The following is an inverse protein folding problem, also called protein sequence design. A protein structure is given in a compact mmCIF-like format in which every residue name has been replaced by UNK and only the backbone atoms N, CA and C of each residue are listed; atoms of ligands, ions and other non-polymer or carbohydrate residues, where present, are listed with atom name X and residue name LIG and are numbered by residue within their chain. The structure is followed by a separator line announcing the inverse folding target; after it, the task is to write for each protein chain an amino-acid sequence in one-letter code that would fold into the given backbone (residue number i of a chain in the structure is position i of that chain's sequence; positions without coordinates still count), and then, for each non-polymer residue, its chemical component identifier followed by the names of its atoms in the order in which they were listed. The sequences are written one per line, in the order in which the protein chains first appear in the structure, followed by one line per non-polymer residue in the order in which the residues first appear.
data_IF_451870799728
#
_entry.id   IF_451870799728
#
_cell.length_a   1.000
_cell.length_b   1.000
_cell.length_c   1.000
_cell.angle_alpha   90.00
_cell.angle_beta   90.00
_cell.angle_gamma   90.00
#
_symmetry.space_group_name_H-M   'P 1'
#
loop_
_entity.id
_entity.type
_entity.pdbx_description
1 polymer ?
#
# COMPACT_ATOMS: atom_id res chain seq x y z
N UNK A 1 10.37 -0.32 -15.53
CA UNK A 1 9.52 0.87 -14.77
C UNK A 1 8.29 -0.43 -14.12
N UNK A 2 8.05 0.54 -13.04
CA UNK A 2 7.19 -0.29 -12.01
C UNK A 2 6.13 -0.20 -12.81
N UNK A 3 5.01 0.75 -13.19
CA UNK A 3 4.05 0.78 -13.97
C UNK A 3 3.46 2.37 -14.22
N UNK A 4 3.72 2.47 -15.35
CA UNK A 4 3.42 3.81 -16.27
C UNK A 4 2.10 4.23 -16.14
N UNK A 5 0.75 3.44 -15.81
CA UNK A 5 -0.57 3.31 -15.62
C UNK A 5 -1.19 3.11 -16.93
N UNK A 6 -2.10 3.60 -16.97
CA UNK A 6 -3.15 2.93 -18.53
C UNK A 6 -2.65 3.39 -19.65
N UNK A 7 -3.06 2.56 -20.76
CA UNK A 7 -2.88 2.62 -22.42
C UNK A 7 -2.83 3.83 -22.14
N UNK A 8 -2.03 4.49 -23.16
CA UNK A 8 -2.87 5.49 -24.18
C UNK A 8 -3.81 5.53 -25.31
N UNK A 9 -3.44 4.47 -26.13
CA UNK A 9 -4.62 4.14 -27.12
C UNK A 9 -5.90 4.15 -26.55
N UNK A 10 -6.00 3.16 -25.33
CA UNK A 10 -7.00 3.22 -24.81
C UNK A 10 -7.62 4.12 -24.45
N UNK A 11 -6.90 5.17 -23.10
CA UNK A 11 -7.36 6.74 -22.99
C UNK A 11 -8.26 7.62 -24.33
N UNK A 12 -7.47 7.83 -25.42
CA UNK A 12 -7.84 8.13 -26.47
C UNK A 12 -9.01 7.53 -27.16
N UNK A 13 -9.42 6.40 -27.30
CA UNK A 13 -10.39 5.75 -27.70
C UNK A 13 -11.79 5.71 -26.63
N UNK A 14 -11.61 5.87 -25.35
CA UNK A 14 -12.41 6.79 -24.24
C UNK A 14 -12.99 7.86 -24.90
N UNK A 15 -12.03 9.06 -25.02
CA UNK A 15 -12.02 10.83 -25.24
C UNK A 15 -13.20 10.43 -26.91
N UNK A 16 -12.63 10.09 -27.73
CA UNK A 16 -13.57 9.51 -28.86
C UNK A 16 -14.69 9.64 -28.83
N UNK A 17 -15.30 8.54 -27.84
CA UNK A 17 -16.25 8.09 -27.50
C UNK A 17 -17.61 9.10 -27.10
N UNK A 18 -17.42 10.18 -26.94
CA UNK A 18 -18.44 11.51 -26.40
C UNK A 18 -19.37 11.24 -25.43
N UNK A 19 -19.30 10.15 -24.68
CA UNK A 19 -20.51 9.95 -23.41
C UNK A 19 -21.70 9.28 -24.03
N UNK A 20 -21.96 8.90 -25.46
CA UNK A 20 -23.26 8.34 -25.93
C UNK A 20 -23.36 6.93 -25.54
N UNK A 21 -22.53 6.35 -25.04
CA UNK A 21 -22.39 5.00 -24.76
C UNK A 21 -22.41 4.41 -23.10
N UNK A 22 -22.78 3.76 -22.32
CA UNK A 22 -22.63 3.08 -21.07
C UNK A 22 -21.44 3.81 -21.00
N UNK A 23 -20.72 4.59 -20.52
CA UNK A 23 -19.22 4.12 -19.52
C UNK A 23 -18.82 3.08 -19.39
N UNK A 24 -17.34 2.92 -20.74
CA UNK A 24 -16.78 1.49 -20.42
C UNK A 24 -16.12 1.28 -18.89
N UNK A 25 -16.18 2.12 -18.34
CA UNK A 25 -16.85 2.17 -16.95
C UNK A 25 -18.33 1.38 -16.37
N UNK A 26 -18.53 0.13 -17.17
CA UNK A 26 -18.87 -0.19 -16.19
C UNK A 26 -17.74 -0.45 -15.47
N UNK A 27 -18.01 -0.42 -14.30
CA UNK A 27 -17.14 -0.96 -13.33
C UNK A 27 -16.56 -2.09 -13.37
N UNK A 28 -15.26 -2.37 -14.24
CA UNK A 28 -14.92 -3.98 -13.80
C UNK A 28 -15.36 -3.79 -12.53
N UNK A 29 -15.80 -4.88 -11.47
CA UNK A 29 -15.77 -4.56 -10.15
C UNK A 29 -14.37 -5.10 -9.74
N UNK A 30 -13.22 -4.58 -10.72
CA UNK A 30 -11.81 -4.68 -10.36
C UNK A 30 -11.52 -3.65 -9.23
N UNK A 31 -11.22 -4.68 -7.63
CA UNK A 31 -11.02 -3.71 -6.92
C UNK A 31 -9.44 -3.23 -6.75
N UNK A 32 -9.23 -1.86 -7.25
CA UNK A 32 -7.80 -1.67 -7.40
C UNK A 32 -7.15 -1.83 -5.60
N UNK A 33 -8.00 -1.69 -4.64
CA UNK A 33 -7.65 -1.99 -3.53
C UNK A 33 -7.35 -3.35 -3.18
N UNK A 34 -7.37 -4.19 -3.90
CA UNK A 34 -6.49 -5.31 -3.51
C UNK A 34 -5.67 -5.36 -2.46
N UNK A 35 -4.47 -4.95 -2.56
CA UNK A 35 -3.09 -5.14 -1.63
C UNK A 35 -4.11 -4.92 -0.33
N UNK A 36 -4.83 -4.10 -0.02
CA UNK A 36 -5.54 -3.82 1.01
C UNK A 36 -6.12 -4.64 1.75
N UNK A 37 -6.52 -5.86 1.20
CA UNK A 37 -7.71 -6.48 1.49
C UNK A 37 -6.85 -7.84 1.68
N UNK A 38 -5.37 -8.30 1.44
CA UNK A 38 -4.36 -9.35 1.55
C UNK A 38 -3.99 -9.40 3.07
N UNK A 39 -4.98 -10.44 3.80
CA UNK A 39 -4.11 -10.85 4.75
C UNK A 39 -2.81 -10.80 5.04
N UNK A 40 -2.20 -10.14 4.17
CA UNK A 40 -0.48 -10.46 4.72
C UNK A 40 0.36 -9.05 4.33
N UNK A 41 1.26 -8.46 4.87
CA UNK A 41 1.62 -7.42 4.31
C UNK A 41 2.22 -7.15 3.20
N UNK A 42 2.31 -6.19 1.94
CA UNK A 42 2.14 -6.07 0.53
C UNK A 42 3.20 -5.03 0.88
N UNK A 43 4.30 -5.18 0.26
CA UNK A 43 5.83 -4.47 -0.03
C UNK A 43 5.87 -4.05 -1.21
N UNK A 44 5.67 -2.96 -1.43
CA UNK A 44 6.00 -2.25 -3.04
C UNK A 44 7.97 -2.27 -3.51
N UNK A 45 7.95 -2.71 -4.35
CA UNK A 45 9.89 -2.12 -4.79
C UNK A 45 9.29 -1.60 -5.83
N UNK A 46 9.51 -0.27 -6.04
CA UNK A 46 9.34 0.54 -7.15
C UNK A 46 10.69 0.81 -7.61
N UNK A 47 10.99 0.16 -8.83
CA UNK A 47 12.18 0.17 -9.66
C UNK A 47 12.10 1.18 -10.43
N UNK A 48 11.58 2.17 -10.82
CA UNK A 48 11.37 3.38 -11.93
C UNK A 48 10.10 3.60 -11.56
N UNK A 49 9.31 4.32 -13.14
CA UNK A 49 8.23 4.89 -13.12
C UNK A 49 6.91 4.37 -12.83
N UNK A 50 6.10 5.50 -11.94
CA UNK A 50 5.33 5.07 -11.22
C UNK A 50 4.30 6.39 -11.36
N UNK A 51 2.91 5.97 -12.04
CA UNK A 51 2.32 7.00 -12.75
C UNK A 51 0.88 6.39 -12.68
N UNK A 52 -0.16 7.14 -12.75
CA UNK A 52 -1.66 7.11 -13.02
C UNK A 52 -1.94 5.93 -12.27
N UNK A 53 -2.29 5.03 -13.01
CA UNK A 53 -3.22 3.63 -11.76
C UNK A 53 -1.32 3.20 -11.04
N UNK A 54 -0.54 2.81 -11.90
CA UNK A 54 0.48 2.62 -11.10
C UNK A 54 1.05 3.30 -9.50
N UNK A 55 0.82 4.79 -9.41
CA UNK A 55 0.79 5.22 -8.40
C UNK A 55 -0.60 4.85 -7.42
N UNK A 56 -1.42 4.80 -8.02
CA UNK A 56 -2.53 3.94 -7.08
C UNK A 56 -2.54 3.00 -6.61
N UNK A 57 -1.89 1.67 -7.39
CA UNK A 57 -1.40 0.36 -6.74
C UNK A 57 -0.36 0.37 -5.80
N UNK A 58 0.72 1.27 -6.18
CA UNK A 58 1.81 1.47 -4.87
C UNK A 58 1.33 2.32 -3.49
N UNK A 59 -0.03 3.31 -3.60
CA UNK A 59 -0.35 3.77 -2.54
C UNK A 59 -1.58 2.24 -1.85
N UNK A 60 -1.63 1.57 -2.61
CA UNK A 60 -2.62 0.41 -2.04
C UNK A 60 -1.21 -0.24 -0.74
N UNK A 61 -0.72 -0.65 -1.57
CA UNK A 61 0.64 -1.27 -1.04
C UNK A 61 0.36 -1.11 1.02
N UNK A 62 1.11 -1.96 2.11
CA UNK A 62 1.38 -1.16 3.23
C UNK A 62 2.82 -0.92 3.27
N UNK A 63 3.94 -0.76 2.86
CA UNK A 63 4.81 -0.38 2.70
C UNK A 63 5.35 -0.51 1.07
N UNK A 64 6.30 0.74 1.25
CA UNK A 64 6.62 1.58 -0.04
C UNK A 64 8.46 1.06 -0.27
N UNK A 65 9.01 1.06 -1.16
CA UNK A 65 10.31 0.97 -1.02
C UNK A 65 11.01 1.26 -2.40
N UNK A 66 11.50 2.39 -3.06
CA UNK A 66 11.82 3.27 -4.17
C UNK A 66 13.50 3.22 -4.44
N UNK A 67 13.77 2.55 -6.22
CA UNK A 67 14.75 2.82 -6.57
C UNK A 67 15.48 4.50 -6.64
N UNK A 68 16.71 5.11 -6.03
CA UNK A 68 17.20 6.24 -6.61
C UNK A 68 16.68 6.42 -7.81
N UNK A 69 16.43 7.98 -7.98
CA UNK A 69 15.91 8.28 -9.06
C UNK A 69 14.33 7.90 -10.02
N UNK A 70 13.69 6.70 -9.16
CA UNK A 70 12.71 6.44 -9.21
C UNK A 70 11.35 7.59 -9.60
N UNK A 71 10.71 8.16 -10.84
CA UNK A 71 10.14 8.79 -11.10
C UNK A 71 8.50 8.56 -10.75
N UNK A 72 7.97 9.77 -9.84
CA UNK A 72 6.27 9.39 -9.47
C UNK A 72 5.55 10.27 -10.47
N UNK A 73 3.88 10.18 -10.14
CA UNK A 73 3.15 11.42 -10.67
C UNK A 73 1.78 10.60 -10.69
N UNK A 74 1.18 11.27 -9.96
CA UNK A 74 -0.46 10.78 -10.56
C UNK A 74 -0.72 11.25 -11.66
N UNK A 75 -0.65 12.49 -12.15
CA UNK A 75 -0.81 12.22 -13.72
C UNK A 75 -2.62 12.61 -13.70
N UNK A 76 -3.27 12.76 -13.13
CA UNK A 76 -4.71 12.42 -13.48
C UNK A 76 -4.85 14.32 -13.89
N UNK A 77 -4.63 15.49 -12.94
CA UNK A 77 -5.02 16.37 -13.28
C UNK A 77 -4.59 17.23 -14.58
N UNK A 78 -3.33 16.84 -15.05
CA UNK A 78 -2.81 17.39 -16.66
C UNK A 78 -3.56 16.04 -17.69
N UNK A 79 -4.66 15.95 -17.07
CA UNK A 79 -5.31 14.82 -17.95
C UNK A 79 -7.03 15.26 -17.77
N UNK A 80 -7.31 16.21 -17.46
CA UNK A 80 -8.60 16.30 -17.37
C UNK A 80 -9.60 15.21 -16.08
N UNK A 81 -8.29 14.27 -15.73
CA UNK A 81 -8.97 13.48 -14.57
C UNK A 81 -9.45 13.82 -13.31
N UNK A 82 -10.19 13.34 -12.15
CA UNK A 82 -10.17 12.99 -10.81
C UNK A 82 -8.81 12.26 -9.97
N UNK A 83 -8.65 12.44 -8.92
CA UNK A 83 -8.02 11.35 -7.53
C UNK A 83 -9.20 9.91 -7.97
N UNK A 84 -8.77 9.33 -8.67
CA UNK A 84 -9.70 8.00 -9.31
C UNK A 84 -9.05 6.85 -8.49
N UNK A 85 -10.24 5.45 -8.27
CA UNK A 85 -9.49 4.74 -8.05
C UNK A 85 -9.45 4.67 -5.98
N UNK A 86 -9.68 5.50 -5.40
CA UNK A 86 -9.49 5.58 -3.76
C UNK A 86 -8.53 6.25 -3.70
N UNK A 87 -7.35 6.71 -4.58
CA UNK A 87 -6.26 8.08 -4.15
C UNK A 87 -6.61 8.82 -3.23
N UNK A 88 -7.47 9.33 -3.90
CA UNK A 88 -8.22 10.77 -2.63
C UNK A 88 -8.37 10.02 -1.92
N UNK A 89 -8.47 9.17 -0.97
CA UNK A 89 -8.52 8.58 0.66
C UNK A 89 -7.69 8.30 0.69
N UNK A 90 -6.11 7.16 0.12
CA UNK A 90 -5.14 6.84 0.39
C UNK A 90 -4.21 8.19 0.72
N UNK A 91 -3.98 8.63 -0.64
CA UNK A 91 -2.95 9.17 -0.30
C UNK A 91 -2.80 10.56 0.72
N UNK A 92 -3.63 11.39 1.15
CA UNK A 92 -3.43 12.06 2.58
C UNK A 92 -3.35 11.38 3.65
N UNK A 93 -3.70 10.01 4.02
CA UNK A 93 -3.53 9.05 4.64
C UNK A 93 -2.54 8.84 5.07
N UNK A 94 -1.78 8.74 4.37
CA UNK A 94 -0.38 8.47 3.81
C UNK A 94 0.79 9.60 3.49
N UNK A 95 0.42 10.91 3.34
CA UNK A 95 1.48 11.38 3.48
C UNK A 95 1.08 12.81 3.77
N UNK A 96 -0.43 13.06 4.67
CA UNK A 96 -1.38 14.09 4.71
C UNK A 96 -1.78 15.09 3.75
N UNK A 97 -2.74 15.48 3.89
CA UNK A 97 -3.28 16.87 2.77
C UNK A 97 -2.64 17.68 2.00
N UNK A 98 -1.93 18.32 2.74
CA UNK A 98 -0.98 19.41 1.86
C UNK A 98 -0.10 18.85 0.68
N UNK A 99 0.57 17.62 1.11
CA UNK A 99 1.49 16.99 -0.14
C UNK A 99 0.46 15.85 -0.85
N UNK A 100 -0.56 15.97 -0.65
CA UNK A 100 -1.39 15.49 -1.47
C UNK A 100 -2.11 16.10 -2.03
N UNK A 101 -2.40 16.88 -1.77
CA UNK A 101 -2.96 18.60 -3.12
C UNK A 101 -2.39 18.44 -3.68
N UNK A 102 -0.93 18.44 -3.47
CA UNK A 102 0.34 19.40 -4.49
C UNK A 102 0.72 17.91 -5.37
N UNK A 103 0.35 16.89 -5.11
CA UNK A 103 0.74 15.67 -5.73
C UNK A 103 -0.12 15.70 -6.96
N UNK A 104 -1.90 15.64 -6.47
CA UNK A 104 -3.04 14.95 -7.06
C UNK A 104 -3.55 16.49 -7.55
N UNK A 105 -2.91 17.73 -7.47
CA UNK A 105 -3.23 19.01 -8.29
C UNK A 105 -2.64 19.30 -9.15
N UNK A 106 -1.10 19.40 -9.05
CA UNK A 106 0.04 19.90 -9.98
C UNK A 106 0.23 18.45 -10.90
N UNK A 107 0.29 17.23 -10.50
CA UNK A 107 0.29 16.32 -11.34
C UNK A 107 1.68 16.17 -11.98
N UNK A 108 2.69 16.94 -11.36
CA UNK A 108 4.04 16.78 -11.66
C UNK A 108 4.42 15.92 -11.48
N UNK A 109 5.72 15.45 -12.01
CA UNK A 109 6.76 14.34 -11.63
C UNK A 109 7.75 15.13 -10.50
N UNK A 110 7.72 14.02 -9.85
CA UNK A 110 8.59 14.19 -8.22
C UNK A 110 9.72 12.67 -8.80
N UNK A 111 10.86 13.00 -7.95
CA UNK A 111 11.49 12.15 -7.43
C UNK A 111 11.73 11.23 -6.06
N UNK A 112 12.36 10.11 -6.69
CA UNK A 112 12.28 8.80 -5.16
C UNK A 112 12.33 9.68 -3.78
N UNK A 113 13.43 10.62 -4.00
CA UNK A 113 14.10 11.58 -2.56
C UNK A 113 13.27 11.94 -1.96
N UNK A 114 12.34 13.33 -2.89
CA UNK A 114 11.16 13.81 -2.71
C UNK A 114 10.29 13.13 -1.80
N UNK A 115 10.33 11.86 -3.17
CA UNK A 115 8.79 10.88 -2.49
C UNK A 115 9.53 10.37 -1.06
N UNK A 116 10.35 10.58 -0.40
CA UNK A 116 10.77 9.88 0.69
C UNK A 116 10.71 10.98 1.85
N UNK A 117 11.29 12.19 1.20
CA UNK A 117 10.26 13.72 2.00
C UNK A 117 8.91 13.34 2.66
N UNK A 118 8.60 13.50 1.58
CA UNK A 118 6.92 13.65 1.86
C UNK A 118 6.09 12.34 2.32
N UNK A 119 6.97 10.94 2.61
CA UNK A 119 6.67 10.28 3.02
C UNK A 119 5.58 8.98 1.96
N UNK A 120 5.70 9.19 0.85
CA UNK A 120 5.00 8.68 -0.29
C UNK A 120 5.90 7.09 0.05
N UNK A 121 7.51 7.10 -0.01
CA UNK A 121 7.91 5.79 0.15
C UNK A 121 8.99 5.95 1.63
N UNK A 122 9.34 4.85 2.28
CA UNK A 122 9.77 4.65 3.37
C UNK A 122 11.35 4.33 3.02
N UNK A 123 11.90 4.29 2.18
CA UNK A 123 13.01 3.70 1.92
C UNK A 123 13.29 4.26 0.20
N UNK A 124 14.63 4.86 -0.28
CA UNK A 124 15.31 4.59 -1.75
C UNK A 124 16.39 3.78 -1.31
N UNK A 125 17.13 3.45 -2.20
CA UNK A 125 18.09 2.34 -2.15
C UNK A 125 18.66 2.08 -4.02
N UNK A 126 19.99 2.10 -3.92
CA UNK A 126 20.22 1.79 -4.91
C UNK A 126 19.35 0.52 -6.12
N UNK A 127 19.09 0.99 -6.97
CA UNK A 127 18.29 0.36 -8.16
C UNK A 127 19.07 -1.33 -8.10
N UNK A 128 19.85 -1.74 -8.12
CA UNK A 128 20.37 -2.99 -8.18
C UNK A 128 20.63 -3.63 -7.22
N UNK A 129 19.96 -3.00 -5.56
CA UNK A 129 20.25 -3.37 -4.83
C UNK A 129 18.39 -3.87 -3.66
N UNK A 130 17.83 -2.98 -4.91
CA UNK A 130 16.15 -2.58 -4.24
C UNK A 130 15.72 -3.65 -4.17
N UNK A 131 15.28 -4.81 -5.29
CA UNK A 131 14.52 -5.96 -5.07
C UNK A 131 14.77 -7.12 -3.86
N UNK A 132 16.41 -7.21 -3.54
CA UNK A 132 16.88 -7.82 -3.18
C UNK A 132 16.78 -7.40 -1.34
N UNK A 133 16.96 -6.31 -1.28
CA UNK A 133 16.45 -5.83 0.52
C UNK A 133 15.10 -5.63 0.20
N UNK A 134 14.23 -5.55 -0.98
CA UNK A 134 13.07 -5.74 0.15
C UNK A 134 12.61 -6.79 -0.04
N UNK A 135 12.79 -7.90 -0.83
CA UNK A 135 12.80 -9.42 -0.41
C UNK A 135 13.51 -9.89 1.02
N UNK A 136 14.60 -9.57 1.39
CA UNK A 136 15.30 -9.73 2.56
C UNK A 136 14.29 -9.18 3.64
N UNK A 137 13.44 -7.84 3.83
CA UNK A 137 12.94 -6.91 4.85
C UNK A 137 11.36 -7.81 4.80
N UNK A 138 10.58 -8.49 3.62
CA UNK A 138 9.71 -9.38 3.65
C UNK A 138 9.93 -10.89 4.36
N UNK A 139 11.47 -11.54 3.73
CA UNK A 139 11.76 -12.52 4.70
C UNK A 139 11.92 -12.61 6.28
N UNK A 140 12.75 -11.16 6.75
CA UNK A 140 12.39 -10.99 8.08
C UNK A 140 11.11 -10.96 8.81
N UNK A 141 10.20 -10.15 8.25
CA UNK A 141 8.96 -9.83 8.57
C UNK A 141 8.21 -11.69 8.64
N UNK A 142 8.19 -12.30 7.55
CA UNK A 142 7.78 -13.87 8.05
C UNK A 142 8.76 -14.81 8.96
N UNK A 143 9.62 -14.11 9.19
CA UNK A 143 10.54 -15.16 10.02
C UNK A 143 10.55 -14.94 11.38
N UNK A 144 10.64 -13.64 11.90
CA UNK A 144 10.02 -12.91 13.24
C UNK A 144 8.58 -12.35 13.69
N UNK A 145 7.89 -12.27 12.77
CA UNK A 145 6.46 -11.74 13.25
C UNK A 145 5.43 -13.20 12.85
N UNK A 146 4.79 -13.02 13.83
CA UNK A 146 3.69 -13.72 14.27
C UNK A 146 2.75 -13.73 12.65
N UNK A 147 2.19 -14.38 11.62
CA UNK A 147 1.43 -13.80 10.95
C UNK A 147 0.04 -13.60 10.65
N UNK A 148 -0.59 -14.05 12.27
CA UNK A 148 -2.08 -13.81 12.32
C UNK A 148 -1.89 -12.22 12.85
N UNK A 149 -1.00 -12.25 13.88
CA UNK A 149 -0.64 -10.53 14.16
C UNK A 149 -0.51 -9.49 13.38
N UNK A 150 0.37 -10.09 12.31
CA UNK A 150 0.69 -9.03 11.33
C UNK A 150 -0.78 -9.07 10.82
N UNK A 151 -1.43 -9.60 10.25
CA UNK A 151 -2.62 -9.54 9.53
C UNK A 151 -4.04 -8.52 10.13
N UNK A 152 -3.96 -9.00 11.43
CA UNK A 152 -4.95 -8.07 12.43
C UNK A 152 -4.30 -6.84 12.38
N UNK A 153 -3.07 -6.97 12.87
CA UNK A 153 -2.33 -4.98 12.61
C UNK A 153 -2.52 -4.23 11.34
N UNK A 154 -2.37 -4.87 10.15
CA UNK A 154 -2.79 -4.55 8.88
C UNK A 154 -4.51 -3.94 8.97
N UNK A 155 -4.85 -5.04 9.47
CA UNK A 155 -6.56 -4.46 9.64
C UNK A 155 -6.90 -3.16 10.51
N UNK A 156 -5.92 -3.07 11.59
CA UNK A 156 -6.56 -2.41 12.57
C UNK A 156 -6.24 -0.98 12.03
N UNK A 157 -5.03 -0.46 11.62
CA UNK A 157 -4.33 0.21 10.82
C UNK A 157 -5.55 0.95 9.96
N UNK A 158 -5.75 0.25 8.98
CA UNK A 158 -6.49 0.44 7.10
C UNK A 158 -8.07 0.38 8.12
N UNK A 159 -8.99 0.06 8.61
CA UNK A 159 -9.91 0.29 9.15
C UNK A 159 -10.32 1.09 10.54
N UNK A 160 -9.06 1.07 11.28
CA UNK A 160 -9.57 2.04 12.63
C UNK A 160 -9.70 3.58 12.14
N UNK A 161 -9.21 3.86 10.99
CA UNK A 161 -8.82 5.43 10.42
C UNK A 161 -10.34 5.72 9.70
N UNK A 162 -11.00 5.16 10.17
CA UNK A 162 -12.99 5.59 9.98
C UNK A 162 -13.31 5.21 11.30
N UNK A 163 -13.10 4.98 12.55
CA UNK A 163 -13.43 5.00 13.45
C UNK A 163 -13.30 6.04 14.36
N UNK A 164 -14.46 6.78 15.48
CA UNK A 164 -14.11 7.28 16.67
C UNK A 164 -13.15 6.68 17.64
N UNK A 165 -12.63 7.55 18.46
CA UNK A 165 -10.82 7.17 19.32
C UNK A 165 -12.06 5.99 20.47
N UNK A 166 -12.59 5.85 20.91
CA UNK A 166 -13.45 5.20 21.96
C UNK A 166 -13.85 3.85 21.47
N UNK A 167 -13.76 3.74 19.98
CA UNK A 167 -14.52 2.50 18.84
C UNK A 167 -13.49 1.86 18.82
N UNK A 168 -12.15 2.57 18.50
CA UNK A 168 -11.05 2.03 17.83
C UNK A 168 -10.35 1.22 19.39
N UNK A 169 -10.39 1.78 20.74
CA UNK A 169 -9.70 1.33 21.48
C UNK A 169 -10.64 0.17 21.58
N UNK A 170 -12.20 0.03 21.70
CA UNK A 170 -12.55 -0.68 22.30
C UNK A 170 -12.40 -1.98 21.50
N UNK A 171 -12.30 -1.91 19.66
CA UNK A 171 -12.00 -3.12 18.84
C UNK A 171 -10.44 -3.50 19.06
N UNK A 172 -9.55 -3.07 19.33
CA UNK A 172 -7.96 -3.42 19.71
C UNK A 172 -8.62 -3.76 21.01
N UNK A 173 -8.97 -3.62 21.39
CA UNK A 173 -9.20 -4.91 23.26
C UNK A 173 -9.43 -6.17 22.97
N UNK A 174 -10.54 -6.32 22.15
CA UNK A 174 -11.28 -7.51 21.43
C UNK A 174 -10.00 -8.37 21.04
N UNK A 175 -9.46 -7.84 20.14
CA UNK A 175 -8.19 -8.69 19.15
C UNK A 175 -6.90 -8.11 19.73
N UNK A 176 -6.71 -8.10 21.29
CA UNK A 176 -5.94 -8.06 22.26
C UNK A 176 -6.18 -9.25 22.51
N UNK A 177 -7.59 -9.36 23.24
CA UNK A 177 -8.08 -10.81 24.38
C UNK A 177 -7.94 -11.81 23.53
N UNK A 178 -8.05 -12.08 21.93
CA UNK A 178 -7.92 -13.08 21.14
C UNK A 178 -6.86 -13.18 20.63
N UNK A 179 -5.52 -12.54 20.73
CA UNK A 179 -4.22 -12.65 20.66
C UNK A 179 -3.77 -13.29 21.32
N UNK A 180 -3.88 -12.94 23.17
CA UNK A 180 -3.55 -13.97 23.93
C UNK A 180 -3.56 -15.10 23.93
N UNK A 181 -4.89 -15.57 23.55
CA UNK A 181 -5.15 -17.29 23.47
C UNK A 181 -4.38 -17.94 22.67
N UNK A 182 -4.08 -16.97 21.80
CA UNK A 182 -3.69 -17.62 20.18
C UNK A 182 -1.73 -18.71 20.60
N UNK A 183 -1.80 -19.76 20.34
CA UNK A 183 -0.53 -20.49 20.15
C UNK A 183 0.72 -19.29 20.03
N UNK A 184 0.56 -18.78 18.98
CA UNK A 184 1.60 -17.43 18.07
C UNK A 184 1.81 -16.73 19.48
N UNK A 185 1.42 -16.78 20.78
CA UNK A 185 1.55 -15.99 21.77
C UNK A 185 2.52 -16.35 22.61
N UNK A 186 2.34 -17.65 23.05
CA UNK A 186 2.83 -18.72 23.65
C UNK A 186 4.00 -18.83 23.08
N UNK A 187 4.28 -19.11 21.79
CA UNK A 187 5.60 -19.17 21.12
C UNK A 187 6.51 -18.11 20.75
N UNK A 188 5.81 -16.89 20.57
CA UNK A 188 6.55 -15.66 20.68
C UNK A 188 7.13 -14.85 22.25
N UNK A 189 6.42 -15.28 23.37
CA UNK A 189 7.17 -15.06 24.65
C UNK A 189 8.37 -16.34 24.99
N UNK A 190 8.18 -17.62 24.29
CA UNK A 190 9.13 -19.12 24.63
C UNK A 190 9.76 -18.59 23.76
N UNK A 191 10.28 -18.25 22.43
CA UNK A 191 11.48 -18.24 21.71
C UNK A 191 11.99 -17.14 21.99
N UNK A 192 11.65 -15.93 22.96
CA UNK A 192 12.57 -14.86 23.46
C UNK A 192 12.87 -15.36 24.55
N UNK A 193 12.22 -15.70 25.49
CA UNK A 193 13.19 -16.29 26.85
C UNK A 193 14.19 -17.52 26.30
N UNK A 194 13.97 -18.33 25.21
CA UNK A 194 14.90 -19.16 25.36
C UNK A 194 16.30 -18.54 24.07
N UNK A 195 15.91 -17.46 23.80
CA UNK A 195 17.03 -16.63 22.82
C UNK A 195 17.12 -17.38 21.11
N UNK A 196 15.51 -18.07 20.96
CA UNK A 196 16.05 -18.51 19.60
C UNK A 196 15.07 -17.94 18.82
N UNK A 197 14.93 -18.34 17.55
CA UNK A 197 13.84 -18.03 16.18
C UNK A 197 12.61 -18.63 16.40
N UNK A 198 11.55 -17.61 16.60
CA UNK A 198 10.45 -18.13 16.76
C UNK A 198 9.46 -18.99 15.66
N UNK A 199 8.75 -20.12 15.89
CA UNK A 199 8.42 -20.78 15.16
C UNK A 199 6.91 -21.24 14.78
N UNK A 200 6.28 -19.75 14.33
CA UNK A 200 4.77 -19.31 14.35
C UNK A 200 4.34 -20.59 13.12
N UNK A 201 2.67 -20.56 13.65
CA UNK A 201 1.98 -20.93 11.96
C UNK A 201 1.33 -20.05 10.93
N UNK A 202 1.53 -20.70 10.09
CA UNK A 202 1.06 -20.07 8.79
C UNK A 202 -0.52 -19.34 8.95
N UNK A 203 -0.76 -18.84 8.44
CA UNK A 203 -2.27 -18.34 8.11
C UNK A 203 -2.63 -18.75 7.14
N UNK A 204 -3.46 -20.08 7.30
CA UNK A 204 -4.33 -20.74 6.11
C UNK A 204 -5.15 -19.74 6.17
N UNK A 205 -4.71 -19.56 4.41
CA UNK A 205 -5.71 -18.33 3.81
C UNK A 205 -7.58 -18.99 3.46
N UNK A 206 -7.78 -18.11 4.00
CA UNK A 206 -10.16 -17.64 3.75
C UNK A 206 -9.60 -17.21 2.32
#
# INVERSE_FOLDING_TARGET
GFCSGADMDMLQGIGARNGEEESPMKLRNERHDYALTVPKPVVAAINGACAGLGFVHAMMCDIRFAAEGAKFTSAFARRGLIAEHGVSYMLPRVVGPSNALDILMSGRVFLAEEAKEMGVVSRVLPADQLLDTTVEYARELGRYSAPWSMAQMKNQVWSQLDLARTESLEASNRVMAESLKRPDFKEGVASFVEKRDPSFEPVVGS
#
